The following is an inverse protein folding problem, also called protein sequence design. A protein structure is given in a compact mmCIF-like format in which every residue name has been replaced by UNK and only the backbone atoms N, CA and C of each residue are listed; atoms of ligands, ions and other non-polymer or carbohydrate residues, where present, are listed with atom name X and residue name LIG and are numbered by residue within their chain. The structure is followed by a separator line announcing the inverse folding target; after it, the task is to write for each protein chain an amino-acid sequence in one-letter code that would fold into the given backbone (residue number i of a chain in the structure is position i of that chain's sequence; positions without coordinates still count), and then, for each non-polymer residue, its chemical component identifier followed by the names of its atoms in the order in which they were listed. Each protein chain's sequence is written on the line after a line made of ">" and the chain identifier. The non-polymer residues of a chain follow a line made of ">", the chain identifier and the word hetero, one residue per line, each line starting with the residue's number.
data_IF_929394210081
#
_entry.id   IF_929394210081
#
_cell.length_a   1.000
_cell.length_b   1.000
_cell.length_c   1.000
_cell.angle_alpha   90.00
_cell.angle_beta   90.00
_cell.angle_gamma   90.00
#
_symmetry.space_group_name_H-M   'P 1'
#
loop_
_entity.id
_entity.type
_entity.pdbx_description
1 polymer ?
#
# COMPACT_ATOMS: atom_id res chain seq x y z
N UNK A 1 7.97 -36.39 -3.25
CA UNK A 1 7.01 -35.39 -3.14
C UNK A 1 7.52 -34.58 -2.96
N UNK A 2 7.76 -33.62 -4.01
CA UNK A 2 8.36 -32.25 -4.45
C UNK A 2 8.11 -31.22 -3.41
N UNK A 3 8.83 -30.67 -2.55
CA UNK A 3 8.64 -29.34 -2.12
C UNK A 3 8.33 -27.96 -2.93
N UNK A 4 7.03 -27.56 -3.03
CA UNK A 4 6.77 -26.79 -4.49
C UNK A 4 6.21 -25.59 -3.69
N UNK A 5 5.97 -25.16 -2.45
CA UNK A 5 5.28 -24.29 -1.52
C UNK A 5 5.79 -23.32 -0.38
N UNK A 6 5.98 -22.18 -0.46
CA UNK A 6 6.09 -22.00 1.09
C UNK A 6 4.57 -22.83 2.25
N UNK A 7 5.44 -22.73 4.01
CA UNK A 7 5.07 -23.69 4.70
C UNK A 7 3.86 -22.80 5.08
N UNK A 8 2.92 -22.98 4.24
CA UNK A 8 1.32 -22.87 4.79
C UNK A 8 0.29 -23.73 5.39
N UNK A 9 -0.50 -22.97 6.39
CA UNK A 9 -1.40 -23.38 7.21
C UNK A 9 -2.25 -23.43 6.68
N UNK A 10 -3.08 -24.78 6.34
CA UNK A 10 -3.87 -24.77 5.72
C UNK A 10 -5.26 -25.70 5.89
N UNK A 11 -6.52 -24.98 6.15
CA UNK A 11 -7.77 -26.10 6.39
C UNK A 11 -8.55 -26.52 5.55
N UNK A 12 -9.17 -27.74 5.58
CA UNK A 12 -10.36 -28.08 4.94
C UNK A 12 -11.11 -27.77 5.35
N UNK A 13 -12.69 -26.61 5.17
CA UNK A 13 -13.43 -26.70 5.06
C UNK A 13 -14.22 -27.39 4.16
N UNK A 14 -15.37 -28.02 4.08
CA UNK A 14 -16.38 -28.81 2.93
C UNK A 14 -17.66 -28.34 3.01
N UNK A 15 -18.09 -27.44 3.84
CA UNK A 15 -19.16 -26.44 4.24
C UNK A 15 -18.83 -25.05 3.67
N UNK A 16 -17.77 -24.40 3.15
CA UNK A 16 -17.94 -23.36 2.70
C UNK A 16 -18.35 -23.14 1.02
N UNK A 17 -19.18 -22.72 1.17
CA UNK A 17 -20.53 -22.66 -0.07
C UNK A 17 -20.52 -20.96 -0.44
N UNK A 18 -19.93 -20.44 -0.27
CA UNK A 18 -19.84 -18.65 -0.52
C UNK A 18 -19.28 -18.52 -2.00
N UNK A 19 -20.14 -18.05 -2.99
CA UNK A 19 -19.28 -17.66 -3.91
C UNK A 19 -19.49 -18.82 -5.24
N UNK A 20 -20.24 -19.44 -4.55
CA UNK A 20 -20.74 -21.07 -5.25
C UNK A 20 -21.39 -20.77 -7.03
N UNK A 21 -22.27 -19.63 -7.47
CA UNK A 21 -22.55 -19.10 -8.26
C UNK A 21 -21.80 -18.70 -9.38
N UNK A 22 -20.55 -17.65 -8.99
CA UNK A 22 -19.14 -17.27 -9.47
C UNK A 22 -18.31 -18.54 -9.86
N UNK A 23 -17.81 -19.26 -8.92
CA UNK A 23 -16.73 -20.31 -8.63
C UNK A 23 -17.52 -22.07 -9.38
N UNK A 24 -16.64 -22.40 -10.05
CA UNK A 24 -16.67 -24.26 -10.86
C UNK A 24 -15.93 -24.82 -9.67
N UNK A 25 -14.97 -24.70 -9.18
CA UNK A 25 -14.03 -25.44 -8.58
C UNK A 25 -13.70 -25.26 -7.34
N UNK A 26 -12.74 -25.76 -7.22
CA UNK A 26 -11.77 -25.08 -5.52
C UNK A 26 -12.31 -23.55 -5.65
N UNK A 27 -12.24 -23.30 -4.30
CA UNK A 27 -12.14 -21.96 -3.89
C UNK A 27 -11.17 -22.01 -2.10
N UNK A 28 -10.71 -20.95 -2.17
CA UNK A 28 -9.97 -20.40 -0.69
C UNK A 28 -10.40 -19.34 -0.39
N UNK A 29 -10.64 -19.13 1.13
CA UNK A 29 -10.30 -17.85 2.58
C UNK A 29 -9.03 -17.67 2.71
N UNK A 30 -8.27 -16.48 2.80
CA UNK A 30 -7.40 -16.15 3.68
C UNK A 30 -8.01 -15.47 4.65
N UNK A 31 -6.99 -15.91 5.66
CA UNK A 31 -7.13 -15.60 7.10
C UNK A 31 -5.62 -14.87 8.00
N UNK A 32 -5.92 -13.97 8.94
CA UNK A 32 -4.37 -13.56 9.23
C UNK A 32 -5.29 -13.85 11.12
N UNK A 33 -4.03 -14.01 11.43
CA UNK A 33 -3.84 -14.24 13.20
C UNK A 33 -4.31 -12.71 13.69
N UNK A 34 -4.35 -11.64 12.92
CA UNK A 34 -4.83 -10.49 13.40
C UNK A 34 -5.52 -9.80 13.01
N UNK A 35 -6.22 -10.67 12.21
CA UNK A 35 -7.93 -9.62 11.99
C UNK A 35 -8.84 -10.64 12.39
N UNK A 36 -9.79 -9.62 12.66
CA UNK A 36 -11.42 -10.23 12.73
C UNK A 36 -11.68 -10.70 11.18
N UNK A 37 -11.79 -11.92 10.84
CA UNK A 37 -12.56 -12.85 9.82
C UNK A 37 -11.40 -12.74 8.21
N UNK A 38 -12.01 -12.89 7.85
CA UNK A 38 -11.16 -13.23 6.07
C UNK A 38 -10.11 -11.73 6.00
N UNK A 39 -9.56 -11.76 5.09
CA UNK A 39 -8.57 -10.79 4.47
C UNK A 39 -8.60 -10.84 2.86
N UNK A 40 -9.42 -11.60 2.37
CA UNK A 40 -9.27 -12.20 1.14
C UNK A 40 -10.15 -13.26 0.92
N UNK A 41 -10.56 -13.47 -0.56
CA UNK A 41 -11.16 -15.15 -0.91
C UNK A 41 -10.86 -14.93 -2.65
N UNK A 42 -11.29 -16.13 -3.12
CA UNK A 42 -10.73 -16.75 -4.56
C UNK A 42 -11.59 -18.28 -4.71
N UNK A 43 -11.04 -18.30 -5.95
CA UNK A 43 -11.23 -19.42 -6.35
C UNK A 43 -11.12 -19.85 -7.91
N UNK A 44 -11.30 -21.01 -8.34
CA UNK A 44 -11.40 -21.31 -9.72
C UNK A 44 -12.75 -21.13 -9.99
N UNK A 45 -12.98 -20.31 -11.83
CA UNK A 45 -13.97 -20.08 -12.46
C UNK A 45 -14.19 -20.23 -13.51
N UNK A 46 -15.54 -20.52 -14.12
CA UNK A 46 -15.23 -20.51 -15.75
C UNK A 46 -15.26 -19.48 -16.06
N UNK A 47 -14.93 -18.74 -17.94
CA UNK A 47 -15.24 -17.82 -18.35
C UNK A 47 -15.75 -18.47 -19.58
N UNK A 48 -17.00 -17.84 -20.19
CA UNK A 48 -17.79 -18.18 -21.16
C UNK A 48 -17.24 -16.77 -22.22
N UNK A 49 -16.83 -17.39 -23.42
CA UNK A 49 -16.89 -16.51 -24.28
C UNK A 49 -18.08 -15.67 -25.01
N UNK A 50 -18.60 -14.71 -24.71
CA UNK A 50 -19.84 -13.79 -24.95
C UNK A 50 -19.98 -14.35 -26.58
N UNK A 51 -19.13 -14.60 -27.46
CA UNK A 51 -19.67 -14.77 -28.99
C UNK A 51 -19.52 -16.39 -29.33
N UNK A 52 -18.89 -17.10 -28.44
CA UNK A 52 -19.28 -18.22 -28.50
C UNK A 52 -19.25 -19.31 -27.08
N UNK A 53 -20.44 -19.44 -26.62
CA UNK A 53 -21.23 -20.63 -25.55
C UNK A 53 -20.14 -21.83 -25.65
N UNK A 54 -19.58 -22.15 -26.56
CA UNK A 54 -19.43 -23.45 -26.40
C UNK A 54 -17.86 -23.65 -25.95
N UNK A 55 -17.17 -22.54 -26.32
CA UNK A 55 -16.22 -22.25 -25.54
C UNK A 55 -16.01 -21.53 -24.24
N UNK A 56 -15.66 -22.40 -23.68
CA UNK A 56 -15.09 -22.10 -22.16
C UNK A 56 -13.80 -21.94 -21.71
N UNK A 57 -12.90 -21.07 -21.26
CA UNK A 57 -11.76 -21.26 -20.27
C UNK A 57 -11.52 -20.56 -18.46
N UNK A 58 -10.89 -21.83 -18.31
CA UNK A 58 -10.73 -22.24 -17.11
C UNK A 58 -9.96 -20.79 -16.15
N UNK A 59 -10.16 -20.26 -15.79
CA UNK A 59 -9.52 -19.10 -14.80
C UNK A 59 -9.56 -19.17 -13.15
N UNK A 60 -8.51 -18.92 -12.74
CA UNK A 60 -8.07 -18.63 -10.93
C UNK A 60 -8.12 -17.37 -10.75
N UNK A 61 -8.25 -17.05 -9.39
CA UNK A 61 -8.23 -15.27 -8.85
C UNK A 61 -8.34 -15.54 -7.95
N UNK A 62 -7.75 -14.36 -7.08
CA UNK A 62 -8.54 -13.72 -5.81
C UNK A 62 -8.62 -12.28 -5.73
N UNK A 63 -9.53 -12.12 -4.64
CA UNK A 63 -9.67 -10.44 -4.19
C UNK A 63 -9.31 -10.46 -2.85
N UNK A 64 -8.66 -9.67 -2.38
CA UNK A 64 -8.17 -9.00 -1.59
C UNK A 64 -8.90 -7.82 -0.86
N UNK A 65 -8.92 -7.93 0.50
CA UNK A 65 -9.73 -6.66 1.30
C UNK A 65 -8.61 -5.65 1.58
N UNK A 66 -8.74 -4.91 0.77
CA UNK A 66 -7.36 -3.60 0.87
C UNK A 66 -7.52 -2.94 1.97
N UNK A 67 -9.01 -2.51 2.73
CA UNK A 67 -9.10 -2.06 4.18
C UNK A 67 -8.40 -3.11 5.11
N UNK A 68 -9.00 -4.01 5.04
CA UNK A 68 -8.61 -5.01 6.18
C UNK A 68 -6.83 -4.96 6.21
N UNK A 69 -6.25 -5.78 5.47
CA UNK A 69 -5.25 -5.71 5.39
C UNK A 69 -4.34 -3.92 5.37
N UNK A 70 -4.90 -3.03 5.27
CA UNK A 70 -3.99 -1.95 5.34
C UNK A 70 -4.21 -1.78 6.93
N UNK A 71 -5.31 -2.22 7.76
CA UNK A 71 -5.30 -2.46 8.89
C UNK A 71 -4.26 -3.09 9.64
N UNK A 72 -3.93 -4.07 8.92
CA UNK A 72 -2.62 -5.34 9.61
C UNK A 72 -1.50 -4.93 9.50
N UNK A 73 -1.25 -3.97 8.76
CA UNK A 73 0.00 -3.06 8.37
C UNK A 73 1.19 -2.48 9.49
N UNK A 74 1.81 -2.68 10.06
CA UNK A 74 2.45 -2.22 11.31
C UNK A 74 2.70 -0.66 10.63
N UNK A 75 2.61 0.06 12.02
CA UNK A 75 2.56 1.29 11.45
C UNK A 75 4.01 2.02 10.87
N UNK A 76 3.62 2.40 10.36
CA UNK A 76 4.85 3.14 9.09
C UNK A 76 5.91 4.36 10.48
N UNK A 77 6.70 4.37 10.10
CA UNK A 77 7.97 5.40 10.83
C UNK A 77 7.29 6.40 10.10
N UNK A 78 7.13 7.55 10.54
CA UNK A 78 6.98 9.06 9.95
C UNK A 78 8.12 9.40 8.92
N UNK A 79 8.67 9.23 8.08
CA UNK A 79 9.69 10.22 7.83
C UNK A 79 9.75 11.66 7.68
N UNK A 80 10.89 12.02 8.38
CA UNK A 80 10.76 13.63 8.48
C UNK A 80 10.49 14.35 7.19
N UNK A 81 9.66 15.15 7.43
CA UNK A 81 9.71 16.28 6.40
C UNK A 81 9.92 17.69 6.91
N UNK A 82 11.04 18.28 5.72
CA UNK A 82 11.33 19.14 5.73
C UNK A 82 10.88 20.58 4.61
N UNK A 83 10.76 21.75 4.94
CA UNK A 83 10.47 22.72 4.08
C UNK A 83 11.31 23.42 3.63
N UNK A 84 12.03 23.83 2.51
CA UNK A 84 13.07 24.20 2.00
C UNK A 84 12.77 25.51 1.28
N UNK A 85 13.65 27.03 1.80
CA UNK A 85 13.42 27.74 1.39
C UNK A 85 13.25 27.79 -0.35
N UNK A 86 13.14 28.75 -0.88
CA UNK A 86 13.74 28.86 -2.12
C UNK A 86 15.07 29.35 -2.58
N UNK A 87 15.95 28.69 -3.49
CA UNK A 87 17.24 29.03 -3.70
C UNK A 87 17.98 27.82 -3.05
N UNK A 88 17.46 27.25 -2.00
CA UNK A 88 18.46 26.24 -1.86
C UNK A 88 19.12 25.37 -3.15
N UNK A 89 20.53 25.10 -3.26
CA UNK A 89 20.75 24.38 -4.67
C UNK A 89 20.59 22.82 -4.05
N UNK A 90 20.24 22.27 -5.80
CA UNK A 90 19.85 20.89 -6.29
C UNK A 90 20.81 19.81 -4.89
N UNK A 91 21.52 20.23 -5.40
CA UNK A 91 23.13 18.95 -4.24
C UNK A 91 22.49 18.84 -2.94
N UNK A 92 22.55 20.18 -2.25
CA UNK A 92 21.69 20.13 -1.19
C UNK A 92 20.54 19.36 -0.82
N UNK A 93 19.71 19.73 -1.50
CA UNK A 93 17.60 19.17 -1.46
C UNK A 93 18.51 17.12 -1.89
N UNK A 94 19.13 16.76 -2.80
CA UNK A 94 18.99 15.76 -3.00
C UNK A 94 20.25 14.96 -1.88
N UNK A 95 20.83 15.63 -0.90
CA UNK A 95 21.48 14.87 -0.32
C UNK A 95 20.37 15.05 0.89
N UNK A 96 19.28 15.71 1.52
CA UNK A 96 18.31 14.90 2.41
C UNK A 96 17.64 14.13 2.24
N UNK A 97 16.79 14.21 0.28
CA UNK A 97 16.59 12.75 0.10
C UNK A 97 17.28 11.88 0.31
N UNK A 98 18.32 11.60 -0.42
CA UNK A 98 19.13 10.59 0.01
C UNK A 98 19.20 9.71 1.17
N UNK A 99 18.83 11.02 2.59
CA UNK A 99 19.05 10.39 3.84
C UNK A 99 17.54 9.96 4.35
N UNK A 100 16.97 9.94 3.07
CA UNK A 100 15.05 9.47 3.51
C UNK A 100 14.34 10.57 3.86
N UNK A 101 14.51 11.82 3.80
CA UNK A 101 13.91 12.88 4.20
C UNK A 101 12.40 13.23 3.22
N UNK A 102 11.82 13.81 3.68
CA UNK A 102 10.99 14.49 2.11
C UNK A 102 10.68 15.84 2.44
N UNK A 103 11.52 16.30 1.33
CA UNK A 103 11.90 17.45 0.91
C UNK A 103 10.61 18.25 0.31
N UNK A 104 9.81 19.44 0.88
CA UNK A 104 9.17 20.43 -0.25
C UNK A 104 9.53 21.64 -0.20
N UNK A 105 9.75 22.45 -1.59
CA UNK A 105 10.52 23.35 -2.39
C UNK A 105 9.71 24.60 -1.60
N UNK A 106 9.74 25.79 -1.40
CA UNK A 106 9.13 26.84 -1.57
C UNK A 106 8.73 27.49 -2.70
N UNK A 107 8.06 27.55 -3.23
CA UNK A 107 7.49 27.98 -4.97
C UNK A 107 7.63 29.72 -4.41
N UNK A 108 7.16 30.42 -3.76
CA UNK A 108 7.14 31.84 -3.18
C UNK A 108 7.96 32.74 -2.78
N UNK A 109 8.36 33.80 -2.91
CA UNK A 109 9.55 34.47 -1.72
C UNK A 109 8.20 35.54 -1.27
N UNK A 110 7.60 35.61 0.09
CA UNK A 110 6.63 36.38 0.57
C UNK A 110 5.91 35.50 1.33
N UNK A 111 5.54 34.60 1.00
CA UNK A 111 4.70 33.78 2.60
C UNK A 111 5.41 33.15 3.68
N UNK A 112 4.92 33.34 4.50
CA UNK A 112 4.92 32.79 5.94
C UNK A 112 5.22 31.42 5.37
N UNK A 113 6.89 31.09 5.44
CA UNK A 113 7.10 29.91 4.76
C UNK A 113 6.76 28.94 6.27
N UNK A 114 6.43 28.95 7.94
CA UNK A 114 6.44 28.32 8.68
C UNK A 114 5.13 27.84 8.98
N UNK A 115 4.47 28.88 8.58
CA UNK A 115 3.12 28.94 8.31
C UNK A 115 2.41 27.79 7.12
N UNK A 116 3.08 27.89 6.13
CA UNK A 116 2.90 26.78 4.99
C UNK A 116 2.97 25.51 5.11
N UNK A 117 5.15 25.63 5.95
CA UNK A 117 5.42 24.48 6.64
C UNK A 117 4.45 23.51 7.82
N UNK A 118 3.84 24.06 8.30
CA UNK A 118 2.97 23.55 9.67
C UNK A 118 1.49 23.31 8.99
N UNK A 119 0.95 23.81 7.61
CA UNK A 119 0.06 23.66 6.57
C UNK A 119 0.04 21.92 6.18
N UNK A 120 1.63 21.81 5.38
CA UNK A 120 2.19 20.63 4.98
C UNK A 120 2.44 19.78 5.62
N UNK A 121 2.58 20.03 7.13
CA UNK A 121 2.68 18.56 7.94
C UNK A 121 4.42 18.53 7.90
N UNK A 122 5.10 19.34 7.71
CA UNK A 122 6.50 19.31 7.61
C UNK A 122 7.23 19.32 9.01
N UNK A 123 7.87 18.88 9.37
CA UNK A 123 8.89 19.07 10.89
C UNK A 123 9.80 19.73 11.21
N UNK A 124 10.48 20.36 10.10
CA UNK A 124 11.89 21.46 9.54
C UNK A 124 11.73 22.16 8.50
N UNK A 125 11.96 23.28 8.63
CA UNK A 125 12.58 24.11 7.68
C UNK A 125 13.61 24.05 7.14
N UNK A 126 14.47 23.90 5.87
CA UNK A 126 15.58 23.75 5.69
C UNK A 126 16.30 25.71 4.67
N UNK A 127 16.92 26.15 5.48
CA UNK A 127 17.64 27.60 5.17
C UNK A 127 19.21 27.48 4.36
N UNK A 128 19.95 28.38 4.05
CA UNK A 128 21.08 28.33 3.90
C UNK A 128 22.11 28.17 5.25
N UNK A 129 21.18 28.38 6.32
CA UNK A 129 22.39 28.29 7.40
C UNK A 129 21.94 26.94 8.24
N UNK A 130 21.02 26.22 7.51
CA UNK A 130 20.93 24.65 7.86
C UNK A 130 19.87 24.50 8.77
N UNK A 131 19.18 23.83 8.97
CA UNK A 131 17.94 23.29 9.19
C UNK A 131 17.41 23.41 10.81
N UNK A 132 16.16 24.05 10.65
CA UNK A 132 15.66 24.26 12.07
C UNK A 132 14.64 23.67 12.26
N UNK A 133 14.16 23.18 13.78
CA UNK A 133 12.89 22.85 14.17
C UNK A 133 12.05 23.36 13.61
N UNK A 134 10.67 23.16 13.31
CA UNK A 134 9.01 24.20 13.05
C UNK A 134 8.46 24.44 14.09
N UNK A 135 8.94 23.48 15.82
CA UNK A 135 7.78 23.57 16.99
C UNK A 135 6.90 24.60 16.90
#
# INVERSE_FOLDING_TARGET
>A
MKDWGPQLSVTIDPVEIRGYEYHSGLTYTFFSKNSRGEIGRGGRYMLSNKTDLSQTESGTGISLYLSKIVELLPSREKRKKVMAYSGISHEIVAEYIRNGWIVISQLETGDDIKSEAQKLKCTHILSTDGIEDIS
#
